data_IF_926821191906
#
_entry.id   IF_926821191906
#
_cell.length_a   1.000
_cell.length_b   1.000
_cell.length_c   1.000
_cell.angle_alpha   90.00
_cell.angle_beta   90.00
_cell.angle_gamma   90.00
#
_symmetry.space_group_name_H-M   'P 1'
#
loop_
_entity.id
_entity.type
_entity.pdbx_description
1 polymer ?
#
# COMPACT_ATOMS: atom_id res chain seq x y z
N UNK A 1 -0.91 21.74 -13.91
CA UNK A 1 0.33 21.03 -14.22
C UNK A 1 -0.35 19.86 -14.66
N UNK A 2 0.12 19.15 -15.87
CA UNK A 2 -0.77 17.88 -16.57
C UNK A 2 -0.16 16.45 -15.01
N UNK A 3 -0.84 16.47 -14.06
CA UNK A 3 -0.25 14.94 -13.72
C UNK A 3 0.34 13.72 -14.60
N UNK A 4 1.85 13.71 -14.40
CA UNK A 4 2.53 12.66 -15.25
C UNK A 4 1.87 11.40 -13.95
N UNK A 5 0.98 11.10 -14.05
CA UNK A 5 0.78 9.24 -13.29
C UNK A 5 1.75 8.59 -14.54
N UNK A 6 2.79 8.69 -13.75
CA UNK A 6 3.70 7.35 -14.62
C UNK A 6 2.75 6.15 -15.11
N UNK A 7 2.42 5.95 -15.99
CA UNK A 7 1.63 4.54 -16.64
C UNK A 7 2.17 2.90 -15.48
N UNK A 8 1.44 2.33 -15.45
CA UNK A 8 2.12 1.46 -14.76
C UNK A 8 2.92 0.29 -15.73
N UNK A 9 3.32 0.74 -16.93
CA UNK A 9 3.98 0.41 -17.98
C UNK A 9 5.82 0.28 -17.44
N UNK A 10 6.39 -0.73 -17.61
CA UNK A 10 7.78 -0.75 -17.58
C UNK A 10 8.74 -0.48 -18.80
N UNK A 11 7.80 -0.93 -19.83
CA UNK A 11 8.16 -0.39 -20.86
C UNK A 11 7.57 0.52 -21.92
N UNK A 12 8.35 1.69 -21.79
CA UNK A 12 8.22 2.87 -21.87
C UNK A 12 8.13 2.84 -23.47
N UNK A 13 8.69 2.38 -24.21
CA UNK A 13 8.60 2.48 -25.83
C UNK A 13 7.47 2.36 -26.69
N UNK A 14 6.42 1.64 -26.22
CA UNK A 14 5.25 1.94 -27.08
C UNK A 14 3.88 2.51 -26.28
N UNK A 15 3.45 3.67 -27.32
CA UNK A 15 2.68 4.69 -26.75
C UNK A 15 1.26 3.99 -25.96
N UNK A 16 0.38 5.09 -25.33
CA UNK A 16 -0.63 4.13 -24.26
C UNK A 16 -2.06 3.90 -24.96
N UNK A 17 -1.84 4.26 -26.30
CA UNK A 17 -2.79 3.76 -27.86
C UNK A 17 -2.54 4.16 -28.49
N UNK A 18 -1.88 2.26 -28.95
CA UNK A 18 -1.90 1.90 -30.13
C UNK A 18 -3.45 1.37 -31.26
N UNK A 19 -2.53 1.87 -31.97
CA UNK A 19 -3.43 1.43 -33.13
C UNK A 19 -3.05 0.42 -34.49
N UNK A 20 -3.92 -0.38 -34.43
CA UNK A 20 -2.79 -1.68 -34.96
C UNK A 20 -3.62 -1.77 -36.22
N UNK A 21 -3.22 -2.19 -37.34
CA UNK A 21 -3.96 -2.45 -38.83
C UNK A 21 -4.29 -4.05 -39.09
N UNK A 22 -2.60 -5.11 -38.60
CA UNK A 22 -3.23 -6.09 -38.27
C UNK A 22 -1.97 -7.03 -38.84
N UNK A 23 -1.29 -6.38 -39.38
CA UNK A 23 0.10 -6.68 -40.45
C UNK A 23 1.36 -6.56 -39.54
N UNK A 24 0.76 -5.91 -38.20
CA UNK A 24 2.38 -5.62 -37.88
C UNK A 24 3.00 -6.45 -36.78
N UNK A 25 4.24 -6.98 -36.85
CA UNK A 25 4.84 -8.27 -35.77
C UNK A 25 4.43 -7.76 -35.04
N UNK A 26 4.26 -6.51 -34.08
CA UNK A 26 3.70 -6.24 -32.47
C UNK A 26 2.53 -6.28 -32.02
N UNK A 27 1.31 -6.78 -33.11
CA UNK A 27 0.47 -7.45 -32.89
C UNK A 27 0.16 -8.61 -32.25
N UNK A 28 1.43 -9.60 -32.65
CA UNK A 28 1.11 -11.08 -32.34
C UNK A 28 1.54 -10.91 -30.10
N UNK A 29 1.90 -9.54 -29.80
CA UNK A 29 2.21 -9.43 -28.64
C UNK A 29 0.40 -9.47 -28.05
N UNK A 30 -0.19 -8.25 -28.56
CA UNK A 30 -1.44 -8.27 -28.57
C UNK A 30 -2.63 -9.25 -27.99
N UNK A 31 -2.62 -10.37 -27.25
CA UNK A 31 -3.43 -11.44 -27.26
C UNK A 31 -4.73 -11.23 -26.79
N UNK A 32 -4.39 -10.73 -25.85
CA UNK A 32 -6.03 -10.30 -24.88
C UNK A 32 -7.19 -9.59 -25.24
N UNK A 33 -8.26 -10.29 -25.38
CA UNK A 33 -9.29 -9.26 -25.79
C UNK A 33 -9.89 -8.68 -24.34
N UNK A 34 -11.02 -8.36 -24.50
CA UNK A 34 -11.49 -7.94 -23.38
C UNK A 34 -12.08 -8.24 -22.28
N UNK A 35 -12.69 -9.00 -23.02
CA UNK A 35 -13.59 -10.11 -22.34
C UNK A 35 -12.01 -11.22 -20.66
N UNK A 36 -10.66 -11.31 -21.87
CA UNK A 36 -10.01 -12.11 -20.91
C UNK A 36 -9.35 -11.09 -20.13
N UNK A 37 -8.98 -9.65 -20.88
CA UNK A 37 -8.73 -8.62 -19.43
C UNK A 37 -9.68 -8.57 -18.19
N UNK A 38 -10.76 -8.14 -18.44
CA UNK A 38 -11.85 -8.14 -17.26
C UNK A 38 -11.56 -9.31 -16.08
N UNK A 39 -11.44 -10.71 -16.59
CA UNK A 39 -11.48 -11.96 -16.59
C UNK A 39 -9.82 -11.64 -15.22
N UNK A 40 -8.68 -11.21 -15.91
CA UNK A 40 -7.32 -11.60 -15.38
C UNK A 40 -7.21 -10.57 -14.37
N UNK A 41 -7.97 -9.20 -14.72
CA UNK A 41 -7.50 -7.92 -13.84
C UNK A 41 -8.39 -8.23 -12.73
N UNK A 42 -9.73 -8.83 -12.98
CA UNK A 42 -10.97 -8.86 -11.76
C UNK A 42 -11.49 -7.83 -11.46
N UNK A 43 -11.57 -7.21 -12.79
CA UNK A 43 -12.79 -5.79 -12.88
C UNK A 43 -13.79 -5.84 -13.84
N UNK A 44 -14.70 -4.87 -13.85
CA UNK A 44 -16.07 -4.69 -14.24
C UNK A 44 -15.76 -4.00 -15.48
N UNK A 45 -16.11 -4.09 -16.70
CA UNK A 45 -15.99 -3.28 -17.97
C UNK A 45 -16.00 -2.02 -17.69
N UNK A 46 -16.84 -0.91 -17.04
CA UNK A 46 -16.79 0.05 -16.72
C UNK A 46 -15.68 0.66 -16.04
N UNK A 47 -14.70 -0.13 -15.85
CA UNK A 47 -13.62 0.58 -14.45
C UNK A 47 -12.65 0.11 -15.45
N UNK A 48 -12.64 -0.86 -16.89
CA UNK A 48 -11.81 -1.48 -17.46
C UNK A 48 -11.62 -0.07 -18.88
N UNK A 49 -12.94 -0.01 -18.81
CA UNK A 49 -12.70 1.44 -19.81
C UNK A 49 -12.38 3.04 -19.51
N UNK A 50 -12.10 2.90 -17.60
CA UNK A 50 -12.05 4.34 -17.64
C UNK A 50 -10.22 3.96 -17.37
N UNK A 51 -9.92 3.07 -17.07
CA UNK A 51 -8.19 2.87 -17.04
C UNK A 51 -7.33 3.12 -18.62
N UNK A 52 -8.21 2.17 -19.39
CA UNK A 52 -7.61 1.93 -20.87
C UNK A 52 -6.80 3.29 -21.44
N UNK A 53 -6.18 3.52 -21.86
CA UNK A 53 -5.59 4.11 -22.52
C UNK A 53 -4.99 5.80 -21.68
N UNK A 54 -5.36 5.30 -20.34
CA UNK A 54 -4.75 6.21 -19.52
C UNK A 54 -3.59 5.43 -18.13
N UNK A 55 -3.81 4.57 -17.69
CA UNK A 55 -2.99 4.08 -16.85
C UNK A 55 -2.92 2.44 -17.51
N UNK A 56 -4.18 2.08 -18.31
CA UNK A 56 -3.23 0.72 -18.80
C UNK A 56 -3.35 0.49 -20.77
N UNK A 57 -2.19 0.50 -21.06
CA UNK A 57 -1.69 0.49 -22.52
C UNK A 57 -2.68 -0.42 -22.94
N UNK A 58 -3.28 -0.21 -24.10
CA UNK A 58 -4.42 -0.73 -25.01
C UNK A 58 -4.09 -0.59 -26.54
N UNK A 59 -3.76 -1.36 -27.54
CA UNK A 59 -3.97 -1.58 -28.78
C UNK A 59 -5.33 -1.82 -29.74
N UNK A 60 -5.90 -0.96 -30.53
CA UNK A 60 -6.97 -1.09 -30.90
C UNK A 60 -6.65 -2.09 -32.56
N UNK A 61 -6.81 -3.16 -32.46
CA UNK A 61 -7.28 -3.82 -34.04
C UNK A 61 -8.37 -3.55 -34.67
N UNK A 62 -8.50 -3.59 -35.86
CA UNK A 62 -9.31 -4.00 -36.49
C UNK A 62 -9.30 -5.22 -36.89
N UNK A 63 -10.05 -6.16 -36.05
CA UNK A 63 -10.59 -7.32 -36.73
C UNK A 63 -12.00 -7.78 -37.73
N UNK A 64 -12.22 -7.71 -38.60
CA UNK A 64 -13.22 -7.49 -39.68
C UNK A 64 -13.63 -6.32 -40.21
N UNK A 65 -14.70 -5.79 -39.47
CA UNK A 65 -15.89 -4.49 -39.70
C UNK A 65 -15.74 -3.55 -38.29
N UNK A 66 -15.34 -4.08 -37.47
CA UNK A 66 -14.89 -3.65 -36.19
C UNK A 66 -13.96 -3.52 -35.77
N UNK A 67 -13.31 -2.13 -34.70
CA UNK A 67 -12.45 -1.93 -34.27
C UNK A 67 -12.58 -2.57 -32.57
N UNK A 68 -11.85 -3.37 -32.21
CA UNK A 68 -11.58 -4.19 -30.57
C UNK A 68 -10.43 -3.88 -30.29
N UNK A 69 -10.37 -3.01 -29.00
CA UNK A 69 -9.60 -2.88 -27.96
C UNK A 69 -9.43 -4.25 -27.29
N UNK A 70 -7.66 -4.57 -28.08
CA UNK A 70 -6.83 -6.01 -27.19
C UNK A 70 -5.44 -5.35 -26.29
N UNK A 71 -5.32 -6.61 -25.64
CA UNK A 71 -4.16 -5.73 -24.56
C UNK A 71 -3.11 -6.59 -24.63
N UNK A 72 -1.86 -6.13 -24.16
CA UNK A 72 -1.19 -7.52 -24.00
C UNK A 72 -0.51 -7.84 -22.42
N UNK A 73 -0.62 -8.77 -22.48
CA UNK A 73 -0.37 -9.57 -21.24
C UNK A 73 0.79 -9.19 -20.20
N UNK A 74 1.82 -8.67 -20.78
CA UNK A 74 2.91 -7.67 -20.12
C UNK A 74 2.29 -6.60 -19.15
N UNK A 75 1.57 -6.02 -19.74
CA UNK A 75 0.98 -4.32 -19.86
C UNK A 75 -0.08 -4.67 -18.48
N UNK A 76 -0.79 -6.31 -18.58
CA UNK A 76 -1.67 -6.48 -17.39
C UNK A 76 -1.24 -6.90 -16.12
N UNK A 77 -0.13 -7.42 -16.16
CA UNK A 77 0.64 -7.68 -15.05
C UNK A 77 1.42 -6.78 -14.28
N UNK A 78 1.77 -5.80 -14.85
CA UNK A 78 2.33 -5.03 -14.60
C UNK A 78 1.66 -3.48 -13.96
N UNK A 79 0.63 -3.34 -14.60
CA UNK A 79 -0.91 -2.82 -13.91
C UNK A 79 -1.23 -3.83 -12.55
N UNK A 80 -1.56 -4.86 -12.60
CA UNK A 80 -1.50 -5.87 -11.92
C UNK A 80 -0.97 -5.34 -9.94
N UNK A 81 0.87 -5.73 -10.59
CA UNK A 81 1.99 -5.01 -9.89
C UNK A 81 1.50 -3.54 -9.11
N UNK A 82 1.70 -2.81 -9.82
CA UNK A 82 1.72 -1.58 -9.28
C UNK A 82 0.20 -1.25 -8.67
N UNK A 83 -1.18 -1.59 -8.69
CA UNK A 83 -2.35 -1.48 -8.29
C UNK A 83 -2.16 -2.51 -6.83
N UNK A 84 -1.69 -3.26 -6.97
CA UNK A 84 -1.41 -3.98 -5.84
C UNK A 84 -0.22 -3.31 -4.74
N UNK A 85 0.78 -2.63 -5.36
CA UNK A 85 1.44 -1.73 -4.25
C UNK A 85 0.97 -0.30 -4.00
N UNK A 86 -0.14 0.39 -4.63
CA UNK A 86 -1.15 1.18 -4.18
C UNK A 86 -1.84 1.19 -3.56
N UNK A 87 -2.95 -0.35 -3.47
CA UNK A 87 -4.13 -0.36 -2.20
C UNK A 87 -3.32 -1.20 -1.10
N UNK A 88 -2.12 -1.68 -0.97
CA UNK A 88 -1.44 -1.93 0.58
C UNK A 88 -1.11 -0.74 1.23
N UNK A 89 -0.59 0.13 0.26
CA UNK A 89 -0.17 1.34 0.79
C UNK A 89 -1.48 2.87 1.15
N UNK A 90 -2.55 3.01 0.30
CA UNK A 90 -3.77 3.47 0.81
C UNK A 90 -4.47 3.00 1.63
N UNK A 91 -4.36 1.71 2.05
CA UNK A 91 -5.29 1.34 3.14
C UNK A 91 -5.06 0.80 4.36
N UNK A 92 -3.61 0.79 4.19
CA UNK A 92 -2.75 0.86 5.64
C UNK A 92 -2.61 2.49 6.04
N UNK A 93 -2.17 2.99 5.56
CA UNK A 93 -1.88 4.66 6.57
C UNK A 93 -3.55 5.90 6.33
N UNK A 94 -4.10 5.12 5.80
CA UNK A 94 -6.02 5.29 6.53
C UNK A 94 -6.61 4.52 7.24
N UNK A 95 -6.45 3.69 7.69
CA UNK A 95 -6.17 2.48 8.36
C UNK A 95 -5.94 2.91 9.85
N UNK A 96 -4.24 3.32 10.07
CA UNK A 96 -3.75 4.02 10.81
C UNK A 96 -4.42 5.18 11.28
N UNK A 97 -4.60 6.12 10.22
CA UNK A 97 -5.34 7.43 10.53
C UNK A 97 -6.51 6.95 11.16
N UNK A 98 -7.08 6.39 10.93
CA UNK A 98 -8.74 6.45 11.47
C UNK A 98 -8.56 5.45 12.45
N UNK A 99 -7.82 4.91 12.72
CA UNK A 99 -7.44 4.21 14.15
C UNK A 99 -7.40 4.95 15.56
N UNK A 100 -6.37 6.37 14.41
CA UNK A 100 -5.69 7.00 15.97
C UNK A 100 -7.29 7.50 16.27
N UNK A 101 -7.65 8.87 15.04
CA UNK A 101 -9.40 9.38 15.20
C UNK A 101 -10.10 8.65 15.87
N UNK A 102 -10.53 7.18 15.72
CA UNK A 102 -11.65 6.58 16.50
C UNK A 102 -10.94 5.99 17.70
N UNK A 103 -9.77 5.96 17.95
CA UNK A 103 -9.74 5.81 19.53
C UNK A 103 -9.41 7.25 20.44
N UNK A 104 -9.41 8.25 19.52
CA UNK A 104 -8.97 9.68 20.54
C UNK A 104 -10.77 9.76 20.31
N UNK A 105 -11.73 9.55 19.86
CA UNK A 105 -13.58 9.61 19.70
C UNK A 105 -13.67 8.72 20.94
N UNK A 106 -13.62 7.65 20.50
CA UNK A 106 -14.06 7.06 22.16
C UNK A 106 -13.56 6.98 23.22
N UNK A 107 -12.41 7.35 23.50
CA UNK A 107 -11.97 7.78 24.72
C UNK A 107 -12.38 9.02 25.20
N UNK A 108 -13.15 9.87 24.45
CA UNK A 108 -13.81 11.29 24.83
C UNK A 108 -15.23 10.73 25.24
N UNK A 109 -15.82 9.89 24.74
CA UNK A 109 -16.69 9.35 24.78
C UNK A 109 -16.75 8.21 26.34
N UNK A 110 -16.17 7.87 26.39
CA UNK A 110 -15.66 6.84 27.89
C UNK A 110 -15.43 7.95 28.95
N UNK A 111 -14.76 9.01 28.77
CA UNK A 111 -13.98 10.03 29.51
C UNK A 111 -16.16 10.99 30.06
N UNK A 112 -16.78 11.03 28.97
CA UNK A 112 -18.26 11.68 28.84
C UNK A 112 -19.06 10.75 29.73
N UNK A 113 -19.07 9.78 29.53
CA UNK A 113 -20.17 8.74 30.41
C UNK A 113 -19.81 8.71 31.91
N UNK A 114 -18.08 8.57 32.04
CA UNK A 114 -17.25 8.62 33.59
C UNK A 114 -17.98 9.39 34.30
N UNK A 115 -18.16 10.94 33.85
CA UNK A 115 -18.13 12.28 34.27
C UNK A 115 -19.76 12.33 34.54
N UNK A 116 -20.66 11.69 33.58
CA UNK A 116 -22.35 11.42 33.84
C UNK A 116 -22.74 10.54 34.82
N UNK A 117 -21.39 9.81 35.07
CA UNK A 117 -21.87 8.48 36.36
C UNK A 117 -21.32 8.99 37.54
N UNK A 118 -20.48 10.03 37.61
CA UNK A 118 -19.99 10.74 38.51
C UNK A 118 -21.19 11.39 38.95
N UNK A 119 -21.50 12.33 38.01
CA UNK A 119 -22.79 13.23 38.64
C UNK A 119 -23.97 12.65 39.14
N UNK A 120 -24.66 11.50 38.58
CA UNK A 120 -25.59 10.45 39.09
C UNK A 120 -25.66 10.00 40.23
N UNK A 121 -23.92 9.61 40.61
CA UNK A 121 -24.05 8.89 42.14
C UNK A 121 -23.97 10.15 43.00
N UNK A 122 -23.67 11.61 42.33
CA UNK A 122 -23.89 12.69 43.35
C UNK A 122 -24.93 12.80 43.72
N UNK A 123 -26.37 13.31 42.92
CA UNK A 123 -26.86 13.35 42.89
C UNK A 123 -27.97 12.18 43.44
N UNK A 124 -27.76 10.99 43.19
CA UNK A 124 -28.37 9.83 44.00
C UNK A 124 -27.68 9.81 45.57
N UNK A 125 -26.79 10.47 45.66
CA UNK A 125 -26.72 10.57 47.35
C UNK A 125 -27.02 11.72 47.91
N UNK A 126 -27.43 13.13 46.93
CA UNK A 126 -28.22 14.11 47.33
C UNK A 126 -29.83 13.78 47.74
N UNK A 127 -30.31 12.59 47.18
CA UNK A 127 -31.91 12.43 47.26
C UNK A 127 -31.99 11.05 48.15
N UNK A 128 -30.86 10.16 48.53
CA UNK A 128 -30.86 9.49 49.29
C UNK A 128 -30.80 10.03 50.61
N UNK A 129 -30.09 11.13 51.20
CA UNK A 129 -29.94 12.00 51.97
C UNK A 129 -31.66 12.29 52.17
N UNK A 130 -31.52 13.32 51.51
CA UNK A 130 -33.03 13.85 51.41
C UNK A 130 -34.19 12.92 51.97
N UNK A 131 -34.19 11.82 51.12
CA UNK A 131 -35.07 10.68 51.83
C UNK A 131 -35.37 10.32 53.20
N UNK A 132 -33.88 9.56 53.82
CA UNK A 132 -33.94 9.65 55.13
C UNK A 132 -34.63 10.47 55.76
N UNK A 133 -33.46 12.03 55.62
CA UNK A 133 -34.45 13.51 56.21
C UNK A 133 -35.68 13.19 56.52
N UNK A 134 -36.38 13.00 55.24
CA UNK A 134 -37.60 13.28 54.91
C UNK A 134 -38.48 12.31 56.32
N UNK A 135 -38.05 10.86 55.52
CA UNK A 135 -38.33 9.77 56.66
C UNK A 135 -38.32 9.76 58.09
N UNK A 136 -37.49 10.47 58.72
CA UNK A 136 -36.98 11.12 59.94
C UNK A 136 -38.07 12.02 60.32
N UNK A 137 -38.47 12.70 60.00
CA UNK A 137 -39.54 13.94 59.49
C UNK A 137 -40.79 13.37 59.70
N UNK A 138 -41.37 12.56 59.09
CA UNK A 138 -42.99 11.82 59.08
C UNK A 138 -42.87 11.53 60.95
N UNK A 139 -41.95 10.31 60.83
CA UNK A 139 -42.23 9.75 62.04
C UNK A 139 -42.43 10.63 63.71
N UNK A 140 -42.18 11.80 63.16
CA UNK A 140 -42.79 12.44 64.68
C UNK A 140 -44.55 12.59 65.25
N UNK A 141 -44.07 11.74 65.90
CA UNK A 141 -45.50 11.42 66.55
C UNK A 141 -46.06 12.84 67.62
N UNK A 142 -47.16 13.03 67.23
CA UNK A 142 -48.15 13.32 68.76
C UNK A 142 -48.24 13.25 69.23
N UNK A 143 -47.63 14.22 70.54
CA UNK A 143 -46.83 13.86 72.18
C UNK A 143 -47.88 12.93 72.93
N UNK A 144 -47.29 12.31 73.70
CA UNK A 144 -47.81 11.59 74.87
C UNK A 144 -46.85 11.26 75.84
N UNK A 145 -46.98 11.77 77.29
CA UNK A 145 -45.50 11.94 77.69
C UNK A 145 -44.72 10.86 78.63
N UNK A 146 -45.22 9.56 78.58
CA UNK A 146 -44.86 8.68 79.62
C UNK A 146 -43.50 8.46 79.62
N UNK A 147 -42.80 6.77 78.36
CA UNK A 147 -42.12 6.43 78.46
C UNK A 147 -41.45 6.22 77.22
N UNK A 148 -41.46 7.49 76.28
CA UNK A 148 -41.06 7.41 75.10
C UNK A 148 -39.27 8.34 74.70
N UNK A 149 -38.67 8.61 75.81
CA UNK A 149 -37.09 8.84 75.45
C UNK A 149 -36.23 7.64 75.39
N UNK A 150 -36.77 6.24 75.90
CA UNK A 150 -35.63 5.63 75.83
C UNK A 150 -35.71 4.98 74.24
N UNK A 151 -36.64 4.77 73.57
CA UNK A 151 -37.05 4.49 72.38
C UNK A 151 -36.76 5.51 71.55
N UNK A 152 -36.90 6.46 71.25
CA UNK A 152 -36.10 7.20 70.47
C UNK A 152 -34.95 7.68 70.74
N UNK A 153 -34.19 7.39 71.71
CA UNK A 153 -32.51 7.38 71.85
C UNK A 153 -31.87 6.26 70.75
N UNK A 154 -32.67 4.86 71.42
CA UNK A 154 -32.36 3.71 70.46
C UNK A 154 -32.49 4.10 68.95
N UNK A 155 -33.76 4.74 68.51
CA UNK A 155 -34.00 4.70 67.07
C UNK A 155 -32.84 5.83 66.32
N UNK A 156 -32.41 6.66 66.72
CA UNK A 156 -31.49 8.02 66.47
C UNK A 156 -30.06 7.24 66.50
N UNK A 157 -29.45 6.30 67.51
CA UNK A 157 -28.70 5.53 67.63
C UNK A 157 -28.28 5.09 66.84
N UNK A 158 -29.51 4.11 66.33
CA UNK A 158 -29.37 2.58 65.07
C UNK A 158 -28.99 3.89 64.00
N UNK A 159 -29.97 4.65 63.36
CA UNK A 159 -29.68 5.70 62.28
C UNK A 159 -28.51 6.46 62.34
N UNK A 160 -27.75 6.96 63.23
CA UNK A 160 -26.42 7.40 63.20
C UNK A 160 -25.31 6.26 63.30
N UNK A 161 -25.51 5.25 63.24
CA UNK A 161 -25.02 3.84 63.28
C UNK A 161 -24.80 3.67 61.32
N UNK A 162 -25.99 3.45 61.15
CA UNK A 162 -26.63 3.24 59.62
C UNK A 162 -25.64 4.57 58.29
N UNK A 163 -26.16 5.83 58.96
CA UNK A 163 -25.83 6.80 58.22
C UNK A 163 -23.80 6.70 58.14
N UNK A 164 -23.84 6.46 59.73
CA UNK A 164 -21.72 6.14 59.78
C UNK A 164 -20.93 5.30 59.09
N UNK A 165 -21.84 4.36 59.02
CA UNK A 165 -21.65 2.92 57.83
C UNK A 165 -21.59 3.14 56.42
N UNK A 166 -22.80 3.64 55.98
CA UNK A 166 -22.68 4.03 54.42
C UNK A 166 -21.80 5.11 54.36
N UNK A 167 -21.94 6.35 55.01
CA UNK A 167 -20.45 7.61 54.90
C UNK A 167 -19.18 6.82 54.89
N UNK A 168 -18.98 6.11 55.17
CA UNK A 168 -17.36 5.09 55.46
C UNK A 168 -17.40 4.53 54.01
N UNK A 169 -18.60 3.65 53.54
CA UNK A 169 -18.59 2.88 52.13
C UNK A 169 -18.76 4.19 50.92
N UNK A 170 -19.08 5.33 51.07
CA UNK A 170 -19.46 6.31 49.92
C UNK A 170 -18.16 7.19 50.14
N UNK A 171 -17.63 7.02 50.96
CA UNK A 171 -15.71 7.39 51.23
C UNK A 171 -14.64 6.97 50.54
N UNK A 172 -15.28 5.71 50.74
CA UNK A 172 -14.39 4.66 49.65
C UNK A 172 -14.33 4.41 48.59
N UNK A 173 -15.94 4.56 48.03
CA UNK A 173 -15.88 4.35 46.58
C UNK A 173 -15.58 5.68 45.91
N UNK A 174 -15.21 6.72 46.85
CA UNK A 174 -15.02 7.88 46.50
C UNK A 174 -13.37 7.87 46.24
N UNK A 175 -12.69 7.32 47.21
CA UNK A 175 -11.88 7.43 46.93
C UNK A 175 -10.90 6.44 45.59
N UNK A 176 -11.81 4.91 45.44
CA UNK A 176 -11.51 4.34 44.26
C UNK A 176 -11.77 4.52 43.06
N UNK A 177 -12.72 5.83 42.82
CA UNK A 177 -12.99 6.18 41.70
C UNK A 177 -11.67 7.35 41.36
N UNK A 178 -11.59 8.35 42.37
CA UNK A 178 -10.61 8.88 42.20
C UNK A 178 -9.00 8.51 41.88
N UNK A 179 -8.67 7.61 42.53
CA UNK A 179 -7.83 6.35 42.17
C UNK A 179 -7.01 6.40 40.78
N UNK A 180 -9.35 6.19 40.08
CA UNK A 180 -9.04 5.51 38.57
C UNK A 180 -9.04 6.79 37.91
N UNK A 181 -9.13 7.59 37.83
CA UNK A 181 -9.34 9.35 37.54
C UNK A 181 -7.90 9.20 37.31
N UNK A 182 -6.80 9.33 38.15
CA UNK A 182 -5.19 9.48 38.54
C UNK A 182 -4.90 8.71 37.23
N UNK A 183 -5.40 7.43 37.58
CA UNK A 183 -4.87 6.42 36.70
C UNK A 183 -5.54 6.46 34.85
N UNK A 184 -6.13 6.95 34.74
CA UNK A 184 -7.18 7.14 33.29
C UNK A 184 -5.91 8.56 33.05
N UNK A 185 -5.73 9.33 34.16
CA UNK A 185 -5.41 10.55 33.45
C UNK A 185 -3.54 10.04 33.02
N UNK A 186 -2.35 9.21 33.86
CA UNK A 186 -1.57 8.92 33.52
C UNK A 186 -1.45 8.32 32.30
N UNK A 187 -2.56 7.35 32.13
CA UNK A 187 -2.57 6.20 30.69
C UNK A 187 -2.78 7.78 30.10
N UNK A 188 -3.53 8.70 30.21
CA UNK A 188 -3.55 9.92 28.72
C UNK A 188 -2.48 10.41 28.55
N UNK A 189 -1.38 10.51 29.28
CA UNK A 189 -0.17 10.98 29.79
C UNK A 189 0.66 10.63 28.57
N UNK A 190 0.65 8.89 29.14
CA UNK A 190 1.55 8.27 28.32
C UNK A 190 1.53 7.96 26.64
N UNK A 191 -0.12 7.93 26.56
CA UNK A 191 -0.64 8.13 25.09
C UNK A 191 -0.43 9.69 24.24
N UNK A 192 -0.31 10.35 25.04
CA UNK A 192 0.00 12.06 24.39
C UNK A 192 1.71 11.80 24.55
N UNK A 193 2.38 11.31 24.91
CA UNK A 193 3.77 11.56 24.97
C UNK A 193 4.25 9.97 23.45
N UNK A 194 3.62 9.56 23.41
CA UNK A 194 3.77 8.34 22.24
C UNK A 194 3.10 8.99 20.62
N UNK A 195 2.18 9.64 20.95
CA UNK A 195 1.96 10.09 19.78
C UNK A 195 2.74 11.10 18.60
N UNK A 196 3.24 11.72 19.50
CA UNK A 196 4.15 12.41 18.81
C UNK A 196 5.64 11.54 18.11
N UNK A 197 6.23 10.43 18.90
CA UNK A 197 6.98 9.79 18.54
C UNK A 197 6.55 8.94 17.35
N UNK A 198 5.46 8.53 16.92
CA UNK A 198 4.67 8.08 15.90
C UNK A 198 4.43 8.63 14.76
N UNK A 199 4.12 10.35 15.40
CA UNK A 199 4.30 10.96 13.97
C UNK A 199 5.68 11.10 13.38
N UNK A 200 6.75 11.08 14.34
CA UNK A 200 8.12 11.44 13.80
C UNK A 200 8.41 9.92 12.64
N UNK A 201 8.46 8.63 13.50
CA UNK A 201 8.73 7.98 12.62
C UNK A 201 7.45 7.56 11.58
N UNK A 202 6.87 8.00 11.62
CA UNK A 202 6.07 8.10 10.18
C UNK A 202 6.65 9.20 9.24
N UNK A 203 6.88 10.23 9.64
CA UNK A 203 7.97 11.49 8.71
C UNK A 203 9.43 10.70 8.28
N UNK A 204 9.73 9.81 9.42
CA UNK A 204 11.00 9.37 9.13
C UNK A 204 10.55 8.22 7.95
N UNK A 205 9.65 7.02 8.02
CA UNK A 205 9.51 6.90 7.19
C UNK A 205 9.10 7.25 5.37
N UNK A 206 9.04 8.37 5.59
CA UNK A 206 8.29 8.93 4.44
C UNK A 206 9.80 9.74 3.72
N UNK A 207 10.55 10.24 4.50
CA UNK A 207 11.72 10.83 3.88
C UNK A 207 13.19 9.27 3.74
N UNK A 208 12.89 8.60 4.20
CA UNK A 208 14.18 7.58 3.82
C UNK A 208 13.46 7.03 2.79
N UNK A 209 11.98 6.42 2.19
CA UNK A 209 11.35 6.44 0.97
C UNK A 209 11.95 7.11 -0.21
N UNK A 210 11.71 8.51 0.48
CA UNK A 210 11.92 9.73 -0.78
C UNK A 210 13.49 9.35 -1.46
N UNK A 211 14.47 9.21 0.23
CA UNK A 211 15.91 8.96 -0.36
C UNK A 211 16.12 7.21 -1.40
N UNK A 212 15.21 6.14 -1.21
CA UNK A 212 15.35 4.99 -1.35
C UNK A 212 15.07 5.27 -3.05
N UNK A 213 13.66 5.41 -3.16
CA UNK A 213 13.18 6.17 -4.71
C UNK A 213 14.17 6.90 -5.58
N UNK A 214 14.79 8.02 -4.88
CA UNK A 214 15.64 8.42 -5.51
C UNK A 214 16.90 8.11 -6.10
N UNK A 215 17.63 7.45 -5.32
CA UNK A 215 18.43 5.97 -5.42
C UNK A 215 18.16 4.91 -6.53
N UNK A 216 16.86 4.58 -6.28
CA UNK A 216 16.48 3.45 -7.63
C UNK A 216 16.55 4.24 -8.75
N UNK A 217 15.81 5.44 -8.82
CA UNK A 217 16.03 6.28 -9.92
C UNK A 217 17.31 6.94 -10.45
N UNK A 218 18.60 7.34 -9.71
CA UNK A 218 19.18 6.92 -10.29
C UNK A 218 20.39 5.68 -10.65
N UNK A 219 20.22 4.83 -10.06
CA UNK A 219 20.58 3.51 -10.63
C UNK A 219 19.54 3.07 -12.01
N UNK A 220 18.38 3.07 -12.26
CA UNK A 220 17.67 3.32 -13.62
C UNK A 220 18.27 3.79 -14.72
N UNK A 221 18.57 4.94 -14.12
CA UNK A 221 19.44 6.26 -15.49
C UNK A 221 20.89 5.64 -15.26
N UNK A 222 21.70 4.78 -14.76
CA UNK A 222 22.94 4.11 -15.01
C UNK A 222 22.39 3.22 -16.00
N UNK A 223 21.74 2.47 -15.65
CA UNK A 223 21.59 1.42 -16.24
C UNK A 223 21.42 1.15 -17.97
N UNK A 224 20.12 2.57 -18.09
CA UNK A 224 19.76 3.14 -19.48
C UNK A 224 20.89 3.43 -20.09
N UNK A 225 21.80 4.20 -19.21
CA UNK A 225 23.15 4.56 -20.19
C UNK A 225 23.91 3.21 -20.60
N UNK A 226 24.28 2.24 -19.69
CA UNK A 226 24.94 1.19 -19.72
C UNK A 226 24.09 0.10 -20.94
N UNK A 227 23.35 0.68 -21.32
CA UNK A 227 22.17 -0.33 -22.30
C UNK A 227 23.07 0.12 -23.46
N UNK A 228 22.88 1.75 -23.71
CA UNK A 228 23.27 2.65 -24.41
C UNK A 228 24.50 2.39 -25.37
N UNK A 229 25.61 2.18 -24.30
CA UNK A 229 27.10 1.43 -24.53
C UNK A 229 27.35 0.21 -24.93
N UNK A 230 26.06 -0.41 -24.30
CA UNK A 230 26.58 -1.81 -25.25
C UNK A 230 25.27 -1.76 -26.57
N UNK A 231 24.76 -0.87 -26.87
CA UNK A 231 24.09 -0.82 -28.52
C UNK A 231 25.47 -0.35 -29.06
N UNK A 232 25.98 0.27 -28.78
CA UNK A 232 27.37 1.24 -29.64
C UNK A 232 28.03 -0.29 -29.83
N UNK A 233 28.48 -0.26 -28.90
CA UNK A 233 29.50 -1.83 -28.95
C UNK A 233 28.76 -2.92 -29.49
N UNK A 234 27.41 -3.23 -29.97
CA UNK A 234 27.61 -3.94 -30.64
C UNK A 234 27.12 -3.49 -32.52
N UNK A 235 26.97 -2.67 -32.24
CA UNK A 235 26.82 -1.52 -33.56
C UNK A 235 28.91 -1.88 -34.44
N UNK A 236 29.27 -1.55 -33.19
CA UNK A 236 31.06 -1.40 -33.84
C UNK A 236 31.10 -2.81 -34.35
N UNK A 237 30.69 -3.76 -33.30
CA UNK A 237 31.15 -5.31 -33.38
C UNK A 237 30.44 -5.29 -35.16
N UNK A 238 29.38 -5.63 -35.29
CA UNK A 238 28.58 -5.47 -36.81
C UNK A 238 29.43 -5.01 -37.39
N UNK A 239 29.68 -3.21 -37.67
CA UNK A 239 30.89 -3.03 -38.90
C UNK A 239 32.19 -3.92 -39.35
N UNK A 240 32.71 -4.13 -37.93
CA UNK A 240 34.22 -4.80 -38.10
C UNK A 240 33.74 -6.12 -38.70
N UNK A 241 32.68 -6.81 -38.64
CA UNK A 241 32.40 -8.32 -39.29
C UNK A 241 32.56 -7.63 -40.62
N UNK A 242 31.29 -6.72 -40.83
CA UNK A 242 30.93 -6.28 -42.29
C UNK A 242 31.99 -5.90 -42.97
N UNK A 243 33.18 -5.07 -42.57
CA UNK A 243 34.39 -5.13 -43.03
C UNK A 243 35.18 -6.31 -43.47
N UNK A 244 34.97 -7.12 -42.48
CA UNK A 244 35.85 -8.38 -42.54
C UNK A 244 35.60 -9.38 -43.88
N UNK A 245 34.03 -9.55 -43.62
CA UNK A 245 33.70 -9.92 -44.77
C UNK A 245 33.71 -9.32 -46.47
N UNK A 246 33.58 -7.88 -46.05
CA UNK A 246 33.85 -7.27 -47.46
C UNK A 246 35.34 -8.01 -48.07
N UNK A 247 36.21 -8.00 -47.07
CA UNK A 247 37.85 -8.21 -47.40
C UNK A 247 37.92 -9.53 -47.58
N UNK A 248 37.44 -10.61 -47.04
CA UNK A 248 37.55 -12.19 -47.65
C UNK A 248 36.90 -11.72 -48.56
N UNK A 249 35.76 -11.33 -49.60
CA UNK A 249 35.02 -11.65 -50.51
C UNK A 249 36.22 -10.96 -51.73
N UNK A 250 37.16 -9.74 -51.55
CA UNK A 250 38.32 -9.18 -52.05
C UNK A 250 39.18 -9.92 -52.79
N UNK A 251 39.44 -10.50 -51.56
CA UNK A 251 40.47 -11.50 -51.77
C UNK A 251 39.97 -12.95 -52.88
N UNK A 252 39.35 -13.27 -52.37
CA UNK A 252 38.63 -14.41 -53.21
C UNK A 252 38.26 -14.09 -54.77
N UNK A 253 37.87 -13.02 -54.70
CA UNK A 253 37.55 -12.81 -55.92
C UNK A 253 39.15 -12.23 -57.11
N UNK A 254 39.84 -12.23 -56.21
CA UNK A 254 41.70 -11.91 -56.26
C UNK A 254 42.25 -13.41 -57.29
N UNK A 255 41.91 -14.37 -56.77
CA UNK A 255 42.05 -15.83 -57.08
C UNK A 255 41.55 -16.18 -58.38
N UNK A 256 40.03 -15.91 -58.84
CA UNK A 256 40.21 -16.27 -60.16
C UNK A 256 40.15 -15.47 -61.62
N UNK A 257 40.88 -14.53 -60.95
CA UNK A 257 42.24 -13.82 -62.95
C UNK A 257 43.59 -15.16 -62.18
N UNK A 258 43.64 -15.88 -61.70
CA UNK A 258 44.71 -16.73 -61.49
C UNK A 258 44.57 -18.16 -62.34
N UNK A 259 43.95 -18.41 -62.38
CA UNK A 259 43.17 -19.53 -63.63
C UNK A 259 43.88 -19.22 -65.41
N UNK A 260 45.37 -18.90 -64.95
CA UNK A 260 46.51 -19.03 -66.63
C UNK A 260 46.18 -20.54 -66.71
N UNK A 261 45.75 -21.06 -67.92
CA UNK A 261 46.26 -21.85 -69.42
C UNK A 261 47.09 -23.02 -68.56
N UNK A 262 46.55 -23.87 -68.10
CA UNK A 262 47.52 -25.24 -67.46
C UNK A 262 47.84 -25.57 -69.16
N UNK A 263 49.49 -25.83 -69.28
CA UNK A 263 49.87 -26.14 -70.38
C UNK A 263 49.70 -27.70 -70.52
N UNK A 264 49.42 -28.30 -71.76
CA UNK A 264 49.12 -29.35 -72.32
C UNK A 264 50.35 -30.07 -71.94
N UNK A 265 50.33 -31.32 -71.04
CA UNK A 265 51.46 -32.16 -70.93
C UNK A 265 51.58 -32.66 -72.33
N UNK A 266 52.59 -32.75 -73.00
CA UNK A 266 53.18 -33.77 -74.09
C UNK A 266 53.28 -35.12 -73.19
N UNK A 267 52.66 -36.49 -72.85
CA UNK A 267 53.58 -37.23 -72.68
C UNK A 267 54.83 -37.60 -73.77
N UNK A 268 56.18 -37.87 -72.98
CA UNK A 268 57.22 -38.10 -73.53
C UNK A 268 56.83 -39.76 -72.82
N UNK A 269 57.40 -40.78 -73.94
CA UNK A 269 57.55 -42.25 -73.75
C UNK A 269 58.82 -42.58 -73.37
N UNK A 270 59.48 -42.45 -71.71
CA UNK A 270 60.57 -43.27 -71.66
C UNK A 270 60.88 -44.22 -72.00
N UNK A 271 61.77 -44.68 -73.04
CA UNK A 271 61.91 -45.96 -73.58
C UNK A 271 63.05 -46.86 -72.40
N UNK A 272 62.43 -47.79 -72.10
CA UNK A 272 63.58 -49.06 -71.08
C UNK A 272 64.76 -48.71 -71.77
N UNK A 273 66.42 -49.00 -71.24
CA UNK A 273 67.29 -49.25 -71.86
C UNK A 273 67.78 -50.00 -70.61
N UNK A 274 67.65 -52.31 -71.36
CA UNK A 274 68.60 -52.79 -69.94
C UNK A 274 69.83 -52.41 -70.36
N UNK A 275 70.95 -52.85 -69.75
CA UNK A 275 72.04 -54.08 -69.90
C UNK A 275 73.08 -53.65 -68.45
N UNK A 276 73.05 -54.85 -67.73
CA UNK A 276 73.84 -55.87 -67.75
C UNK A 276 75.17 -55.23 -66.44
#
# INVERSE_FOLDING_TARGET
>A
MPFEVGASQKDQTLPMVITLRGDEAIVEEFTYDSEQAMSFLGIKRSRLNQISGRELRVARVRRDRYIRPVYRESDLKDYLEWTRATATHLSSSKAIEQAVENLDDRFNDVLAVFNQKLDQVADEQRDFIRTEFESLNVAAPTPSPVDREDEQEKSLVHVGKVLLKHSARFADVRSDLAKMSERLESIHGTLNYFVPELKEISVGHKSLRFDVDQKFTQLSSMLLEITDLLGDLQQNQDEIALRLQSAIVSIGEGEDLVNVKKPSRRRTRVRRGYNL
#
